data_IF_701533314795
#
_entry.id   IF_701533314795
#
_cell.length_a   1.000
_cell.length_b   1.000
_cell.length_c   1.000
_cell.angle_alpha   90.00
_cell.angle_beta   90.00
_cell.angle_gamma   90.00
#
_symmetry.space_group_name_H-M   'P 1'
#
loop_
_entity.id
_entity.type
_entity.pdbx_description
1 polymer ?
#
# COMPACT_ATOMS: atom_id res chain seq x y z
N UNK A 1 18.07 19.04 2.55
CA UNK A 1 17.83 18.01 0.98
C UNK A 1 16.10 17.36 0.81
N UNK A 2 15.46 18.00 0.06
CA UNK A 2 14.22 17.20 -0.17
C UNK A 2 14.57 15.81 -0.68
N UNK A 3 14.62 14.80 -0.24
CA UNK A 3 14.38 13.65 -0.48
C UNK A 3 12.69 12.94 -1.18
N UNK A 4 12.60 13.63 -1.99
CA UNK A 4 11.25 13.82 -2.51
C UNK A 4 11.11 11.92 -2.90
N UNK A 5 10.56 11.66 -1.83
CA UNK A 5 9.79 10.03 -1.71
C UNK A 5 8.32 10.09 -3.48
N UNK A 6 9.07 9.61 -4.03
CA UNK A 6 7.93 9.79 -5.61
C UNK A 6 6.82 8.88 -4.80
N UNK A 7 5.21 9.63 -4.93
CA UNK A 7 4.05 9.18 -4.73
C UNK A 7 4.15 8.37 -5.96
N UNK A 8 4.10 8.61 -7.31
CA UNK A 8 3.73 7.85 -8.51
C UNK A 8 4.37 6.11 -8.03
N UNK A 9 5.76 6.68 -7.91
CA UNK A 9 6.62 5.52 -8.07
C UNK A 9 5.63 4.41 -7.05
N UNK A 10 5.35 4.51 -5.38
CA UNK A 10 4.76 3.76 -4.78
C UNK A 10 3.06 3.64 -4.96
N UNK A 11 2.87 4.45 -6.03
CA UNK A 11 1.18 3.81 -6.27
C UNK A 11 1.41 2.67 -7.73
N UNK A 12 2.33 3.14 -8.49
CA UNK A 12 2.65 1.99 -9.36
C UNK A 12 2.84 0.66 -8.63
N UNK A 13 3.72 0.80 -7.79
CA UNK A 13 3.95 -0.10 -7.44
C UNK A 13 3.04 -1.30 -6.32
N UNK A 14 1.95 -0.47 -5.84
CA UNK A 14 0.69 -0.91 -5.15
C UNK A 14 0.01 -1.16 -5.92
N UNK A 15 -0.06 -0.74 -6.86
CA UNK A 15 -1.05 -1.38 -8.10
C UNK A 15 -0.74 -2.63 -8.56
N UNK A 16 0.45 -3.20 -8.92
CA UNK A 16 0.83 -4.26 -9.18
C UNK A 16 1.05 -5.00 -8.39
N UNK A 17 1.32 -4.71 -7.21
CA UNK A 17 2.06 -5.65 -5.82
C UNK A 17 1.19 -5.65 -4.63
N UNK A 18 0.74 -4.94 -4.82
CA UNK A 18 -0.06 -4.31 -3.49
C UNK A 18 -0.15 -4.08 -2.44
N UNK A 19 0.06 -4.61 -0.98
CA UNK A 19 0.83 -3.95 0.15
C UNK A 19 2.17 -4.00 -0.29
N UNK A 20 3.01 -4.23 -0.90
CA UNK A 20 4.19 -4.39 -1.47
C UNK A 20 4.63 -2.84 -1.42
N UNK A 21 3.68 -2.46 -2.51
CA UNK A 21 4.15 -1.02 -2.84
C UNK A 21 4.08 0.29 -1.96
N UNK A 22 3.06 0.06 -0.71
CA UNK A 22 3.75 0.42 0.46
C UNK A 22 4.98 0.47 1.06
N UNK A 23 5.57 -0.47 0.90
CA UNK A 23 7.28 -0.68 2.01
C UNK A 23 7.75 0.76 1.30
N UNK A 24 7.64 1.55 -0.25
CA UNK A 24 7.92 2.35 -0.50
C UNK A 24 8.19 3.94 0.58
N UNK A 25 6.95 3.93 1.04
CA UNK A 25 6.23 4.88 1.56
C UNK A 25 6.53 4.95 3.08
N UNK A 26 5.68 3.63 3.55
CA UNK A 26 5.79 3.43 4.64
C UNK A 26 6.32 1.66 5.18
N UNK A 27 6.55 1.35 6.11
CA UNK A 27 6.92 0.19 6.25
C UNK A 27 6.05 -0.20 7.18
N UNK A 28 5.48 0.38 8.12
CA UNK A 28 4.28 0.01 8.88
C UNK A 28 3.12 -0.15 8.10
N UNK A 29 2.73 0.73 7.36
CA UNK A 29 1.01 0.69 6.57
C UNK A 29 1.06 -0.75 5.77
N UNK A 30 2.51 -0.87 5.09
CA UNK A 30 2.50 -2.23 4.34
C UNK A 30 2.22 -2.98 5.65
N UNK A 31 2.58 -3.64 6.36
CA UNK A 31 2.72 -4.50 7.29
C UNK A 31 1.32 -4.71 7.50
N UNK A 32 0.56 -3.90 8.07
CA UNK A 32 -0.46 -3.43 8.30
C UNK A 32 -1.39 -4.30 7.30
N UNK A 33 -1.18 -3.71 5.77
CA UNK A 33 -2.03 -4.54 4.71
C UNK A 33 -1.54 -5.67 4.44
N UNK A 34 -0.31 -6.33 4.79
CA UNK A 34 0.17 -7.64 4.53
C UNK A 34 -0.34 -8.40 5.28
N UNK A 35 -0.77 -8.12 6.67
CA UNK A 35 -1.63 -8.95 7.62
C UNK A 35 -3.09 -8.76 7.53
N UNK A 36 -3.56 -7.50 6.51
CA UNK A 36 -5.08 -8.19 6.28
C UNK A 36 -5.44 -8.71 4.75
N UNK A 37 -4.11 -8.77 4.31
CA UNK A 37 -4.66 -9.83 2.86
C UNK A 37 -4.38 -10.98 3.54
N UNK A 38 -3.78 -11.58 4.57
CA UNK A 38 -3.32 -12.77 5.13
C UNK A 38 -4.99 -13.17 5.42
N UNK A 39 -5.39 -12.35 6.29
CA UNK A 39 -6.33 -12.33 7.30
C UNK A 39 -7.36 -12.16 6.76
N UNK A 40 -8.24 -11.30 5.94
CA UNK A 40 -9.35 -11.34 4.99
C UNK A 40 -9.18 -11.92 3.77
N UNK A 41 -8.18 -11.99 3.21
CA UNK A 41 -7.39 -12.48 1.74
C UNK A 41 -7.87 -14.21 1.36
N UNK A 42 -6.88 -14.53 2.11
CA UNK A 42 -7.57 -16.33 2.88
C UNK A 42 -9.06 -16.53 2.89
N UNK A 43 -9.48 -16.29 3.56
CA UNK A 43 -10.73 -16.38 4.18
C UNK A 43 -12.19 -16.09 3.22
N UNK A 44 -11.34 -15.00 2.26
CA UNK A 44 -12.52 -14.80 1.17
C UNK A 44 -12.21 -15.43 -0.18
N UNK A 45 -11.03 -16.40 0.00
CA UNK A 45 -10.81 -16.33 -1.30
C UNK A 45 -10.24 -15.87 -2.32
N UNK A 46 -9.37 -14.52 -1.72
CA UNK A 46 -9.01 -13.38 -2.80
C UNK A 46 -10.27 -12.10 -2.89
N UNK A 47 -11.25 -12.19 -2.50
CA UNK A 47 -12.35 -11.68 -2.62
C UNK A 47 -12.13 -9.99 -1.61
N UNK A 48 -11.78 -10.45 -0.93
CA UNK A 48 -11.28 -9.13 0.59
C UNK A 48 -9.91 -8.59 -0.49
N UNK A 49 -9.34 -9.31 -1.11
CA UNK A 49 -8.05 -8.36 -1.72
C UNK A 49 -8.57 -7.51 -2.97
N UNK A 50 -9.79 -7.72 -3.51
CA UNK A 50 -10.24 -6.63 -4.73
C UNK A 50 -10.51 -5.52 -4.06
N UNK A 51 -11.68 -5.91 -2.67
CA UNK A 51 -11.26 -4.63 -1.96
C UNK A 51 -10.51 -3.54 -1.26
N UNK A 52 -9.34 -4.67 -0.43
CA UNK A 52 -8.01 -4.00 0.27
C UNK A 52 -7.22 -3.37 -0.86
N UNK A 53 -7.25 -3.78 -1.98
CA UNK A 53 -6.30 -3.25 -3.18
C UNK A 53 -6.34 -1.35 -3.07
N UNK A 54 -7.69 -1.28 -3.48
CA UNK A 54 -7.54 0.19 -3.71
C UNK A 54 -7.53 1.05 -2.42
N UNK A 55 -8.10 0.63 -1.22
CA UNK A 55 -8.05 0.85 -0.08
C UNK A 55 -6.47 1.04 0.35
N UNK A 56 -5.65 -0.03 -0.11
CA UNK A 56 -4.03 0.16 -0.11
C UNK A 56 -2.88 0.77 -0.87
N UNK A 57 -3.78 1.21 -2.23
CA UNK A 57 -3.66 2.51 -3.09
C UNK A 57 -3.36 4.00 -2.05
N UNK A 58 -4.54 4.42 -1.72
CA UNK A 58 -5.00 5.33 -1.19
C UNK A 58 -4.41 5.16 -0.35
N UNK A 59 -4.10 4.54 1.15
CA UNK A 59 -2.90 4.64 1.85
C UNK A 59 -1.68 5.01 1.92
N UNK A 60 -1.36 4.59 0.51
CA UNK A 60 -0.18 4.72 0.38
C UNK A 60 0.31 5.93 -0.60
N UNK A 61 -0.62 6.58 -1.05
CA UNK A 61 -0.73 7.67 -1.83
C UNK A 61 -0.58 8.71 -0.85
N UNK A 62 -1.67 8.60 -0.11
CA UNK A 62 -1.46 9.49 1.52
C UNK A 62 0.10 9.66 2.13
N UNK A 63 0.61 8.31 2.54
CA UNK A 63 1.19 8.16 3.25
C UNK A 63 2.61 8.74 2.56
N UNK A 64 2.70 8.89 1.24
CA UNK A 64 3.60 9.06 0.29
C UNK A 64 3.78 10.79 0.36
N UNK A 65 2.61 11.39 -0.04
CA UNK A 65 2.39 12.68 0.16
C UNK A 65 2.37 13.22 1.60
N UNK A 66 2.72 12.66 2.82
CA UNK A 66 3.14 13.07 4.02
C UNK A 66 4.36 13.36 4.22
N UNK A 67 4.99 12.29 3.44
CA UNK A 67 6.76 12.17 3.81
C UNK A 67 6.76 13.06 2.61
N UNK A 68 6.40 13.93 2.10
CA UNK A 68 6.63 14.88 0.93
C UNK A 68 6.54 16.33 1.45
N UNK A 69 5.60 16.63 2.10
CA UNK A 69 5.33 17.67 3.14
C UNK A 69 6.33 17.79 4.58
#
# INVERSE_FOLDING_TARGET
MANRKSVVLSLVLTFFFGPFGMLYSTVTGAIVMLVLYVVLGIPTLGWAIAALHPIAMIWGAIAASRSNA
#
